data_IF_917466527422
#
_entry.id   IF_917466527422
#
_cell.length_a   1.000
_cell.length_b   1.000
_cell.length_c   1.000
_cell.angle_alpha   90.00
_cell.angle_beta   90.00
_cell.angle_gamma   90.00
#
_symmetry.space_group_name_H-M   'P 1'
#
loop_
_entity.id
_entity.type
_entity.pdbx_description
1 polymer ?
#
# COMPACT_ATOMS: atom_id res chain seq x y z
N UNK A 1 -23.19 21.49 21.39
CA UNK A 1 -22.63 21.39 20.07
C UNK A 1 -21.42 20.11 19.64
N UNK A 2 -22.41 19.49 18.64
CA UNK A 2 -21.50 18.08 18.50
C UNK A 2 -19.73 18.24 17.90
N UNK A 3 -19.38 17.60 18.35
CA UNK A 3 -17.79 17.61 18.13
C UNK A 3 -17.73 17.66 17.19
N UNK A 4 -18.52 16.49 15.97
CA UNK A 4 -18.77 17.02 14.69
C UNK A 4 -18.34 18.09 14.46
N UNK A 5 -19.07 19.08 14.58
CA UNK A 5 -19.10 20.39 13.72
C UNK A 5 -18.18 21.40 13.71
N UNK A 6 -16.97 21.00 14.65
CA UNK A 6 -15.77 21.70 15.59
C UNK A 6 -14.73 20.91 14.20
N UNK A 7 -14.89 20.45 13.76
CA UNK A 7 -13.66 19.68 12.89
C UNK A 7 -14.05 19.47 11.14
N UNK A 8 -15.50 20.37 10.87
CA UNK A 8 -16.18 20.08 8.92
C UNK A 8 -16.29 21.06 8.26
N UNK A 9 -15.48 21.22 7.65
CA UNK A 9 -15.38 22.61 6.93
C UNK A 9 -17.07 22.81 5.63
N UNK A 10 -17.25 21.51 5.87
CA UNK A 10 -19.16 21.63 5.19
C UNK A 10 -20.21 22.26 6.51
N UNK A 11 -21.10 23.12 5.99
CA UNK A 11 -22.39 22.98 6.44
C UNK A 11 -23.32 22.49 6.36
N UNK A 12 -23.31 21.51 5.50
CA UNK A 12 -24.37 19.79 5.32
C UNK A 12 -23.96 18.80 5.41
N UNK A 13 -24.61 18.14 6.23
CA UNK A 13 -24.07 16.93 6.74
C UNK A 13 -25.73 15.77 6.05
N UNK A 14 -25.68 14.89 5.04
CA UNK A 14 -26.57 13.78 4.82
C UNK A 14 -26.77 12.73 5.63
N UNK A 15 -27.83 12.86 6.96
CA UNK A 15 -28.60 11.23 7.32
C UNK A 15 -29.18 10.74 7.14
N UNK A 16 -29.35 9.49 6.50
CA UNK A 16 -29.58 8.42 6.70
C UNK A 16 -30.20 7.46 7.66
N UNK A 17 -31.30 7.28 8.06
CA UNK A 17 -32.03 6.33 9.14
C UNK A 17 -32.92 5.31 9.03
N UNK A 18 -32.46 4.12 9.14
CA UNK A 18 -32.62 2.70 9.22
C UNK A 18 -33.91 2.95 10.72
N UNK A 19 -34.70 2.36 10.64
CA UNK A 19 -35.57 2.75 11.83
C UNK A 19 -35.16 3.54 13.18
N UNK A 20 -35.08 2.97 13.97
CA UNK A 20 -33.83 3.61 15.01
C UNK A 20 -32.48 4.12 14.74
N UNK A 21 -31.90 3.49 13.77
CA UNK A 21 -30.27 3.86 13.37
C UNK A 21 -30.09 4.81 12.82
N UNK A 22 -29.40 6.03 13.34
CA UNK A 22 -29.23 7.20 12.48
C UNK A 22 -27.85 7.33 12.18
N UNK A 23 -27.32 7.58 10.93
CA UNK A 23 -25.61 7.85 10.67
C UNK A 23 -25.61 8.86 9.68
N UNK A 24 -24.46 8.86 8.97
CA UNK A 24 -24.17 10.30 8.08
C UNK A 24 -23.30 9.86 6.85
N UNK A 25 -23.79 9.42 5.51
CA UNK A 25 -22.64 9.31 4.55
C UNK A 25 -22.43 10.43 4.16
N UNK A 26 -21.52 9.90 2.88
CA UNK A 26 -20.82 10.86 1.79
C UNK A 26 -21.62 10.40 0.82
N UNK A 27 -22.63 11.11 -0.12
CA UNK A 27 -23.23 10.68 -1.40
C UNK A 27 -24.39 10.36 -1.18
N UNK A 28 -25.45 9.78 -2.14
CA UNK A 28 -26.93 9.49 -1.96
C UNK A 28 -26.62 7.75 -1.78
N UNK A 29 -27.92 7.57 -1.00
CA UNK A 29 -27.73 5.87 -0.83
C UNK A 29 -28.98 5.36 -1.56
N UNK A 30 -29.52 4.30 -1.10
CA UNK A 30 -30.47 3.50 -1.79
C UNK A 30 -32.30 4.28 -1.12
N UNK A 31 -33.05 3.90 -1.29
CA UNK A 31 -34.40 4.17 -0.48
C UNK A 31 -34.56 3.15 0.17
N UNK A 32 -34.13 2.12 -0.08
CA UNK A 32 -34.77 0.69 1.01
C UNK A 32 -33.58 -0.40 0.80
N UNK A 33 -32.97 -0.90 1.38
CA UNK A 33 -32.53 -2.44 1.77
C UNK A 33 -32.51 -3.45 0.91
N UNK A 34 -33.29 -3.50 0.39
CA UNK A 34 -34.13 -4.47 -0.41
C UNK A 34 -34.03 -3.99 -1.99
N UNK A 35 -33.19 -3.20 -2.50
CA UNK A 35 -32.24 -3.09 -3.53
C UNK A 35 -30.87 -3.92 -3.57
N UNK A 36 -30.60 -4.38 -2.31
CA UNK A 36 -29.31 -4.89 -2.67
C UNK A 36 -29.69 -6.23 -2.40
N UNK A 37 -29.80 -6.90 -3.33
CA UNK A 37 -30.06 -8.61 -3.63
C UNK A 37 -28.88 -9.24 -3.55
N UNK A 38 -27.93 -9.22 -3.97
CA UNK A 38 -26.73 -9.74 -4.89
C UNK A 38 -25.40 -9.67 -3.47
N UNK A 39 -25.37 -10.21 -2.42
CA UNK A 39 -24.61 -10.10 -1.20
C UNK A 39 -24.21 -11.64 -0.77
N UNK A 40 -23.18 -12.23 -0.29
CA UNK A 40 -22.99 -12.96 0.54
C UNK A 40 -21.75 -12.20 2.11
N UNK A 41 -22.35 -13.30 3.08
CA UNK A 41 -21.59 -12.91 4.13
C UNK A 41 -20.78 -14.28 4.53
N UNK A 42 -19.01 -13.80 4.88
CA UNK A 42 -18.69 -15.09 5.73
C UNK A 42 -18.00 -14.95 6.66
N UNK A 43 -18.02 -15.62 7.45
CA UNK A 43 -17.43 -15.34 8.84
C UNK A 43 -15.73 -15.40 8.49
N UNK A 44 -15.13 -14.56 9.21
CA UNK A 44 -13.63 -14.63 8.81
C UNK A 44 -13.12 -14.06 9.88
N UNK A 45 -12.12 -14.89 10.86
CA UNK A 45 -11.69 -14.46 12.03
C UNK A 45 -12.54 -14.06 13.01
N UNK A 46 -12.32 -13.00 13.61
CA UNK A 46 -13.33 -12.68 14.62
C UNK A 46 -14.35 -11.82 14.21
N UNK A 47 -14.70 -11.56 13.03
CA UNK A 47 -15.56 -10.60 12.19
C UNK A 47 -16.23 -11.21 11.64
N UNK A 48 -16.52 -11.04 9.71
CA UNK A 48 -17.37 -11.27 8.80
C UNK A 48 -16.36 -10.62 7.52
N UNK A 49 -16.14 -10.95 6.66
CA UNK A 49 -16.26 -10.32 4.90
C UNK A 49 -18.22 -9.93 4.18
N UNK A 50 -18.13 -8.82 4.09
CA UNK A 50 -19.16 -9.04 2.99
C UNK A 50 -18.72 -8.52 1.71
N UNK A 51 -19.10 -9.76 0.73
CA UNK A 51 -18.11 -10.43 -0.47
C UNK A 51 -19.94 -9.60 -1.36
N UNK A 52 -19.37 -8.15 -2.49
CA UNK A 52 -20.40 -7.83 -3.11
C UNK A 52 -19.66 -8.41 -4.49
N UNK A 53 -21.01 -8.31 -5.45
CA UNK A 53 -20.61 -8.70 -6.94
C UNK A 53 -19.73 -7.60 -7.43
N UNK A 54 -19.09 -8.40 -8.81
CA UNK A 54 -18.03 -7.22 -9.89
C UNK A 54 -19.24 -6.46 -10.49
N UNK A 55 -18.61 -5.44 -10.78
CA UNK A 55 -19.45 -4.65 -11.44
C UNK A 55 -19.77 -4.67 -12.91
N UNK A 56 -18.89 -5.38 -13.73
CA UNK A 56 -19.35 -5.99 -14.98
C UNK A 56 -20.22 -7.20 -14.70
N UNK A 57 -20.63 -7.67 -13.33
CA UNK A 57 -21.17 -9.23 -13.40
C UNK A 57 -21.97 -8.93 -12.39
N UNK A 58 -22.78 -7.38 -11.67
CA UNK A 58 -23.88 -7.16 -10.85
C UNK A 58 -25.18 -7.93 -10.01
N UNK A 59 -24.90 -9.34 -10.69
CA UNK A 59 -26.04 -10.12 -10.46
C UNK A 59 -25.20 -11.32 -9.55
N UNK A 60 -23.95 -11.80 -9.80
CA UNK A 60 -23.37 -12.71 -9.55
C UNK A 60 -21.83 -12.17 -7.76
N UNK A 61 -21.94 -12.97 -7.09
CA UNK A 61 -21.18 -12.64 -6.31
C UNK A 61 -20.45 -13.89 -6.65
N UNK A 62 -18.91 -13.53 -6.43
CA UNK A 62 -17.65 -14.48 -6.77
C UNK A 62 -17.36 -15.08 -5.32
N UNK A 63 -16.98 -16.27 -5.45
CA UNK A 63 -16.54 -16.98 -4.22
C UNK A 63 -15.55 -16.25 -3.35
N UNK A 64 -15.48 -16.16 -2.32
CA UNK A 64 -15.07 -15.56 -1.55
C UNK A 64 -13.50 -16.15 -1.59
N UNK A 65 -12.03 -15.65 -1.52
CA UNK A 65 -10.73 -15.86 -1.51
C UNK A 65 -10.13 -14.76 -0.32
N UNK A 66 -9.37 -15.99 1.03
CA UNK A 66 -9.16 -15.42 1.79
C UNK A 66 -7.56 -14.77 1.04
N UNK A 67 -7.78 -13.88 1.45
CA UNK A 67 -5.98 -12.83 1.52
C UNK A 67 -5.40 -12.70 3.02
N UNK A 68 -4.79 -14.12 3.76
CA UNK A 68 -4.37 -13.95 4.96
C UNK A 68 -3.63 -12.63 5.70
N UNK A 69 -2.47 -12.60 4.89
CA UNK A 69 -0.92 -12.21 4.67
C UNK A 69 -1.83 -10.34 4.79
N UNK A 70 -2.46 -9.91 3.85
CA UNK A 70 -3.06 -9.13 3.60
C UNK A 70 -3.81 -8.45 5.11
N UNK A 71 -4.70 -9.88 5.39
CA UNK A 71 -5.61 -9.32 6.19
C UNK A 71 -4.67 -9.38 7.68
N UNK A 72 -3.50 -9.80 7.70
CA UNK A 72 -2.59 -9.62 9.12
C UNK A 72 -2.25 -8.37 9.38
N UNK A 73 -1.39 -7.82 8.17
CA UNK A 73 -1.04 -6.61 7.71
C UNK A 73 -2.15 -5.48 8.22
N UNK A 74 -3.00 -6.04 8.20
CA UNK A 74 -4.36 -4.84 7.96
C UNK A 74 -4.53 -4.99 10.01
N UNK A 75 -4.62 -6.39 10.26
CA UNK A 75 -4.67 -5.83 11.65
C UNK A 75 -3.48 -5.47 12.45
N UNK A 76 -2.07 -5.45 11.99
CA UNK A 76 -1.27 -5.38 12.71
C UNK A 76 -1.44 -3.49 12.62
N UNK A 77 -1.79 -2.94 11.49
CA UNK A 77 -1.99 -0.97 11.25
C UNK A 77 -3.28 -0.86 12.57
N UNK A 78 -4.47 -1.72 12.18
CA UNK A 78 -5.03 -0.92 13.36
C UNK A 78 -4.27 -1.39 14.84
N UNK A 79 -3.80 -2.75 15.58
CA UNK A 79 -3.21 -2.15 16.16
C UNK A 79 -2.23 -1.30 16.99
N UNK A 80 -1.35 -0.43 15.62
CA UNK A 80 -0.44 0.47 16.00
C UNK A 80 -1.07 2.03 15.97
N UNK A 81 -2.30 2.13 15.91
CA UNK A 81 -3.74 2.56 16.01
C UNK A 81 -4.32 2.98 17.54
N UNK A 82 -4.56 2.08 17.81
CA UNK A 82 -4.97 1.40 19.04
C UNK A 82 -3.99 1.76 20.22
N UNK A 83 -2.56 1.28 20.11
CA UNK A 83 -1.55 1.35 20.85
C UNK A 83 -1.78 3.28 20.88
N UNK A 84 -1.63 4.26 20.34
CA UNK A 84 -1.72 5.41 20.45
C UNK A 84 -2.79 6.14 20.50
N UNK A 85 -4.06 5.61 20.79
CA UNK A 85 -5.16 6.63 21.03
C UNK A 85 -5.34 7.24 19.80
N UNK A 86 -5.62 6.75 18.46
CA UNK A 86 -6.03 7.59 17.41
C UNK A 86 -6.27 6.51 16.18
N UNK A 87 -7.15 5.33 16.90
CA UNK A 87 -7.61 4.36 15.89
C UNK A 87 -8.57 5.25 14.86
N UNK A 88 -9.29 6.24 15.54
CA UNK A 88 -10.31 7.35 15.34
C UNK A 88 -9.95 8.34 14.71
N UNK A 89 -11.04 8.93 13.97
CA UNK A 89 -10.33 10.51 13.25
C UNK A 89 -10.74 11.14 14.70
N UNK A 90 -11.69 11.36 15.94
CA UNK A 90 -12.11 11.76 17.41
C UNK A 90 -10.55 11.57 17.76
N UNK A 91 -10.20 10.48 17.89
CA UNK A 91 -8.95 10.35 18.78
C UNK A 91 -7.53 11.03 18.21
N UNK A 92 -7.22 11.17 16.77
CA UNK A 92 -6.39 11.76 16.47
C UNK A 92 -6.37 13.41 16.39
N UNK A 93 -7.90 14.12 16.09
CA UNK A 93 -7.93 15.54 16.55
C UNK A 93 -7.59 15.51 17.98
N UNK A 94 -8.04 14.96 19.20
CA UNK A 94 -7.77 14.99 20.19
C UNK A 94 -5.93 14.98 20.68
N UNK A 95 -5.81 14.27 20.14
CA UNK A 95 -3.96 14.05 20.05
C UNK A 95 -3.31 15.59 19.39
N UNK A 96 -3.93 15.85 18.30
CA UNK A 96 -3.74 17.58 17.70
C UNK A 96 -4.04 18.37 18.44
N UNK A 97 -5.45 18.89 19.26
CA UNK A 97 -5.55 19.85 19.95
C UNK A 97 -5.04 19.44 21.64
N UNK A 98 -4.67 18.64 22.14
CA UNK A 98 -3.58 18.44 23.51
C UNK A 98 -2.35 19.02 23.25
N UNK A 99 -1.87 18.97 22.24
CA UNK A 99 -0.02 19.36 21.64
C UNK A 99 1.08 18.07 21.28
N UNK A 100 0.23 17.16 21.32
CA UNK A 100 1.32 15.78 21.70
C UNK A 100 1.51 15.37 19.92
N UNK A 101 0.70 15.79 18.74
CA UNK A 101 0.89 15.26 17.76
C UNK A 101 2.21 14.90 17.09
N UNK A 102 3.43 15.72 17.95
CA UNK A 102 4.70 15.53 17.38
C UNK A 102 5.47 14.11 18.19
N UNK A 103 5.11 13.69 19.45
CA UNK A 103 5.21 12.93 19.67
C UNK A 103 4.71 11.55 19.07
N UNK A 104 3.45 11.81 18.75
CA UNK A 104 2.46 10.89 17.92
C UNK A 104 3.01 10.63 16.23
N UNK A 105 3.63 11.50 15.57
CA UNK A 105 4.60 11.67 14.37
C UNK A 105 5.91 11.24 14.50
N UNK A 106 6.66 11.00 15.54
CA UNK A 106 7.89 10.48 15.70
C UNK A 106 7.83 9.26 16.21
N UNK A 107 6.87 8.84 17.46
CA UNK A 107 6.18 7.22 17.34
C UNK A 107 6.08 6.28 16.13
N UNK A 108 5.46 7.08 15.45
CA UNK A 108 5.10 6.60 14.18
C UNK A 108 6.47 6.36 12.88
N UNK A 109 7.08 7.33 12.86
CA UNK A 109 8.26 6.92 12.79
C UNK A 109 9.21 5.53 12.93
N UNK A 110 9.33 5.91 14.17
CA UNK A 110 9.91 4.41 15.11
C UNK A 110 9.70 3.61 14.63
N UNK A 111 8.44 3.06 14.42
CA UNK A 111 7.36 2.49 14.35
C UNK A 111 7.96 1.40 12.83
N UNK A 112 7.81 2.15 11.93
CA UNK A 112 7.98 2.40 10.51
C UNK A 112 9.01 2.19 9.94
N UNK A 113 10.42 3.07 10.86
CA UNK A 113 11.62 2.54 10.46
C UNK A 113 12.28 0.75 10.90
N UNK A 114 11.27 0.51 12.66
CA UNK A 114 11.42 -0.80 12.85
C UNK A 114 10.88 -1.90 12.18
N UNK A 115 9.40 -1.50 11.39
CA UNK A 115 9.04 -2.10 10.32
C UNK A 115 10.12 -2.95 9.30
N UNK A 116 10.48 -1.85 8.81
CA UNK A 116 11.49 -1.72 7.36
C UNK A 116 13.32 -2.56 7.90
N UNK A 117 13.72 -2.17 9.24
CA UNK A 117 14.69 -2.77 9.37
C UNK A 117 14.35 -4.53 9.97
N UNK A 118 13.36 -5.11 10.22
CA UNK A 118 12.43 -6.43 9.92
C UNK A 118 12.88 -6.62 8.72
N UNK A 119 11.98 -6.04 7.96
CA UNK A 119 12.04 -6.66 6.52
C UNK A 119 13.17 -6.97 5.91
N UNK A 120 14.35 -5.98 5.98
CA UNK A 120 15.68 -6.16 5.79
C UNK A 120 16.19 -6.99 6.74
N UNK A 121 16.55 -7.37 7.69
CA UNK A 121 16.85 -8.34 8.14
C UNK A 121 16.27 -9.66 7.33
N UNK A 122 14.90 -10.05 7.26
CA UNK A 122 14.75 -11.18 6.52
C UNK A 122 15.16 -10.88 5.09
N UNK A 123 14.96 -10.12 4.76
CA UNK A 123 15.63 -10.30 3.47
C UNK A 123 17.39 -10.52 3.29
N UNK A 124 18.16 -9.69 3.94
CA UNK A 124 19.52 -10.22 4.67
C UNK A 124 19.91 -11.76 5.03
N UNK A 125 18.85 -12.39 5.70
CA UNK A 125 18.90 -13.86 6.24
C UNK A 125 18.82 -14.79 4.75
N UNK A 126 18.57 -14.48 3.89
CA UNK A 126 17.85 -15.02 2.87
C UNK A 126 19.29 -14.90 1.04
N UNK A 127 19.84 -15.85 1.09
CA UNK A 127 21.60 -15.16 0.49
C UNK A 127 21.01 -15.22 -1.19
N UNK A 128 19.56 -16.28 -1.12
CA UNK A 128 19.36 -16.54 -2.36
C UNK A 128 18.09 -15.19 -3.03
N UNK A 129 18.15 -14.52 -2.48
CA UNK A 129 17.20 -13.23 -2.86
C UNK A 129 18.12 -12.32 -3.75
N UNK A 130 17.56 -12.30 -5.27
CA UNK A 130 18.43 -11.44 -5.77
C UNK A 130 17.33 -9.95 -5.74
N UNK A 131 16.23 -10.27 -6.81
CA UNK A 131 15.21 -8.85 -6.67
C UNK A 131 14.28 -8.73 -5.22
N UNK A 132 14.12 -7.17 -4.92
CA UNK A 132 12.79 -7.32 -3.96
C UNK A 132 12.38 -6.48 -4.53
N UNK A 133 10.75 -6.92 -4.89
CA UNK A 133 9.97 -6.18 -5.68
C UNK A 133 8.90 -5.58 -4.86
N UNK A 134 8.87 -4.36 -5.02
CA UNK A 134 7.87 -3.22 -4.41
C UNK A 134 6.78 -2.92 -4.92
N UNK A 135 5.72 -2.93 -5.01
CA UNK A 135 4.59 -3.01 -5.56
C UNK A 135 3.53 -2.11 -4.46
N UNK A 136 2.90 -1.23 -5.06
CA UNK A 136 1.43 -0.47 -4.34
C UNK A 136 0.50 0.71 -5.51
N UNK A 137 -0.18 1.24 -4.68
CA UNK A 137 -0.87 2.17 -5.75
C UNK A 137 -0.29 3.61 -6.28
N UNK A 138 -0.87 4.45 -6.90
CA UNK A 138 -0.07 5.64 -6.76
C UNK A 138 -0.16 6.45 -5.61
N UNK A 139 0.99 7.09 -5.83
CA UNK A 139 1.39 7.98 -4.32
C UNK A 139 1.11 7.45 -2.56
N UNK A 140 2.15 6.34 -2.91
CA UNK A 140 1.53 5.03 -1.47
C UNK A 140 2.89 4.93 -1.49
N UNK A 141 4.39 5.92 -1.28
CA UNK A 141 5.25 5.79 -1.12
C UNK A 141 6.54 5.12 -1.49
N UNK A 142 5.81 4.30 -2.20
CA UNK A 142 7.19 3.43 -2.83
C UNK A 142 8.20 3.48 -3.09
N UNK A 143 8.45 4.63 -3.20
CA UNK A 143 9.75 5.65 -3.58
C UNK A 143 10.50 5.59 -2.79
N UNK A 144 9.77 6.54 -1.53
CA UNK A 144 9.99 6.59 0.21
C UNK A 144 10.61 5.22 0.72
N UNK A 145 10.25 4.54 0.58
CA UNK A 145 10.10 2.96 1.27
C UNK A 145 11.40 2.04 0.74
N UNK A 146 11.17 2.21 -0.81
CA UNK A 146 12.22 1.75 -1.83
C UNK A 146 13.77 2.28 -0.67
N UNK A 147 13.86 3.74 -0.97
CA UNK A 147 15.38 4.31 -0.27
C UNK A 147 15.50 4.22 1.53
N UNK A 148 14.35 3.88 2.22
CA UNK A 148 14.69 3.61 3.45
C UNK A 148 14.85 2.06 3.37
N UNK A 149 14.26 1.13 2.78
CA UNK A 149 14.72 -0.21 2.89
C UNK A 149 16.13 -0.46 2.26
N UNK A 150 16.80 0.42 1.34
CA UNK A 150 17.77 0.11 0.88
C UNK A 150 19.05 0.46 1.88
N UNK A 151 18.56 1.37 2.79
CA UNK A 151 19.78 1.69 3.97
C UNK A 151 20.01 1.09 5.15
N UNK A 152 18.30 0.36 5.09
CA UNK A 152 18.79 -0.89 6.55
C UNK A 152 19.72 -1.97 5.50
N UNK A 153 19.18 -2.09 4.05
CA UNK A 153 20.04 -3.33 3.57
C UNK A 153 21.48 -2.94 3.55
N UNK A 154 21.75 -1.99 3.31
CA UNK A 154 23.46 -1.47 4.01
C UNK A 154 23.58 -1.74 5.05
N UNK A 155 22.87 -1.14 6.35
CA UNK A 155 23.33 -1.78 7.42
C UNK A 155 23.27 -3.13 7.69
N UNK A 156 22.72 -4.03 6.85
CA UNK A 156 22.84 -5.41 7.47
C UNK A 156 23.78 -5.88 6.27
N UNK A 157 24.86 -4.88 5.57
CA UNK A 157 25.87 -5.25 5.05
C UNK A 157 25.99 -5.39 3.63
N UNK A 158 24.82 -5.63 2.82
CA UNK A 158 24.11 -5.90 1.60
C UNK A 158 24.28 -4.16 0.88
N UNK A 159 24.78 -4.54 -0.53
CA UNK A 159 24.71 -3.05 -1.79
C UNK A 159 24.02 -3.44 -2.24
N UNK A 160 22.24 -2.57 -2.09
CA UNK A 160 21.22 -2.98 -2.97
C UNK A 160 21.30 -1.61 -4.05
N UNK A 161 20.71 -1.84 -4.91
CA UNK A 161 20.82 -0.87 -6.31
C UNK A 161 19.06 -0.64 -6.42
N UNK A 162 18.33 0.11 -5.67
CA UNK A 162 17.45 0.88 -6.20
C UNK A 162 16.81 0.89 -7.43
N UNK A 163 15.89 0.38 -8.42
CA UNK A 163 15.80 0.78 -9.73
C UNK A 163 14.27 1.15 -9.54
N UNK A 164 13.95 2.30 -10.51
CA UNK A 164 12.90 2.93 -10.47
C UNK A 164 12.09 2.18 -12.20
N UNK A 165 11.03 1.55 -12.25
CA UNK A 165 10.16 0.85 -13.16
C UNK A 165 9.72 1.98 -13.97
N UNK A 166 9.45 3.07 -13.17
CA UNK A 166 9.21 4.19 -14.36
C UNK A 166 10.38 4.50 -15.66
N UNK A 167 11.48 4.59 -14.59
CA UNK A 167 12.52 4.67 -16.19
C UNK A 167 12.61 3.88 -17.23
N UNK A 168 11.87 2.39 -17.26
CA UNK A 168 11.55 2.14 -18.69
C UNK A 168 9.74 2.02 -19.04
N UNK A 169 9.50 3.26 -18.98
CA UNK A 169 8.17 3.54 -19.63
C UNK A 169 8.33 3.99 -20.90
N UNK A 170 7.72 3.47 -21.93
CA UNK A 170 7.84 3.96 -23.34
C UNK A 170 7.72 5.41 -23.40
N UNK A 171 7.80 5.61 -24.65
CA UNK A 171 7.08 7.67 -24.76
C UNK A 171 5.75 7.67 -25.08
N UNK A 172 5.55 8.74 -25.17
CA UNK A 172 3.78 8.62 -24.98
C UNK A 172 3.54 8.59 -26.35
N UNK A 173 4.01 8.65 -27.46
CA UNK A 173 3.81 8.16 -28.72
C UNK A 173 3.98 6.61 -28.97
N UNK A 174 4.50 5.76 -27.97
CA UNK A 174 5.07 4.21 -28.48
C UNK A 174 3.69 3.89 -27.69
N UNK A 175 3.64 4.53 -26.75
CA UNK A 175 2.41 4.11 -25.49
C UNK A 175 1.06 3.24 -26.53
N UNK A 176 0.04 1.98 -25.99
CA UNK A 176 -0.78 1.60 -26.62
C UNK A 176 -1.46 2.43 -26.44
N UNK A 177 -2.94 2.20 -26.73
CA UNK A 177 -4.22 3.02 -26.89
C UNK A 177 -5.04 1.70 -26.66
N UNK A 178 -5.90 1.84 -25.59
CA UNK A 178 -6.98 1.29 -25.12
C UNK A 178 -8.31 1.40 -26.01
N UNK A 179 -9.10 0.81 -26.11
CA UNK A 179 -10.29 0.70 -27.39
C UNK A 179 -11.19 1.63 -27.42
N UNK A 180 -10.99 2.31 -26.17
CA UNK A 180 -11.71 4.40 -26.46
C UNK A 180 -10.41 5.12 -26.60
N UNK A 181 -9.58 4.90 -27.72
CA UNK A 181 -8.49 5.32 -27.74
C UNK A 181 -7.57 6.35 -26.84
N UNK A 182 -7.56 6.43 -25.52
CA UNK A 182 -6.80 6.60 -24.75
C UNK A 182 -5.57 5.83 -24.45
N UNK A 183 -4.35 6.53 -23.90
CA UNK A 183 -3.17 6.08 -23.81
C UNK A 183 -3.34 5.44 -22.82
N UNK A 184 -2.98 3.76 -22.79
CA UNK A 184 -2.95 2.84 -21.21
C UNK A 184 -1.76 3.19 -20.89
N UNK A 185 -1.14 4.04 -19.65
CA UNK A 185 -0.13 4.38 -19.45
C UNK A 185 0.08 3.24 -17.81
N UNK A 186 -0.98 1.99 -17.53
CA UNK A 186 -0.89 1.15 -16.25
C UNK A 186 -1.17 -0.10 -16.69
N UNK A 187 -0.82 -0.32 -18.43
CA UNK A 187 -0.73 -1.51 -18.66
C UNK A 187 0.78 -1.78 -18.72
N UNK A 188 0.87 -3.47 -18.95
CA UNK A 188 2.23 -3.58 -18.89
C UNK A 188 3.07 -3.37 -20.11
N UNK A 189 2.14 -3.30 -21.35
CA UNK A 189 2.35 -2.86 -22.86
C UNK A 189 2.96 -1.25 -22.98
N UNK A 190 2.95 -0.79 -22.07
CA UNK A 190 3.75 0.66 -21.95
C UNK A 190 5.40 0.40 -21.45
N UNK A 191 5.48 -0.32 -20.79
CA UNK A 191 6.96 -0.70 -20.26
C UNK A 191 7.71 -1.49 -21.06
N UNK A 192 8.86 -0.80 -21.20
CA UNK A 192 9.77 -1.51 -22.48
C UNK A 192 9.85 -2.97 -21.81
N UNK A 193 9.30 -3.77 -21.96
CA UNK A 193 10.13 -4.74 -21.07
C UNK A 193 11.26 -5.81 -21.36
N UNK A 194 11.57 -5.25 -23.02
CA UNK A 194 12.62 -6.64 -23.82
C UNK A 194 14.22 -5.22 -22.88
N UNK A 195 14.16 -4.06 -22.61
CA UNK A 195 15.27 -3.45 -21.95
C UNK A 195 14.97 -3.51 -20.81
N UNK A 196 13.88 -3.70 -20.03
CA UNK A 196 14.49 -3.85 -18.25
C UNK A 196 14.62 -5.46 -18.25
N UNK A 197 14.42 -6.67 -19.31
CA UNK A 197 14.78 -8.20 -18.88
C UNK A 197 15.72 -7.87 -19.25
N UNK A 198 16.59 -7.63 -20.34
CA UNK A 198 17.92 -7.25 -20.66
C UNK A 198 18.64 -6.62 -19.66
N UNK A 199 18.40 -5.36 -19.26
CA UNK A 199 19.50 -4.58 -17.78
C UNK A 199 19.34 -5.50 -16.89
N UNK A 200 17.84 -5.68 -16.77
CA UNK A 200 17.97 -7.10 -15.17
C UNK A 200 19.21 -7.95 -15.45
N UNK A 201 18.92 -9.04 -17.02
CA UNK A 201 20.15 -9.96 -17.02
C UNK A 201 21.25 -9.71 -16.42
N UNK A 202 21.92 -8.23 -17.34
CA UNK A 202 23.32 -7.59 -17.39
C UNK A 202 23.85 -7.29 -15.55
N UNK A 203 22.50 -6.83 -14.69
CA UNK A 203 22.76 -6.29 -13.32
C UNK A 203 23.29 -8.23 -12.52
N UNK A 204 22.77 -8.66 -13.01
CA UNK A 204 22.82 -10.19 -12.62
C UNK A 204 24.27 -10.59 -12.97
N UNK A 205 24.43 -10.63 -14.02
CA UNK A 205 25.37 -11.52 -14.44
C UNK A 205 26.60 -10.35 -14.00
N UNK A 206 26.49 -9.01 -13.68
CA UNK A 206 27.72 -7.83 -13.41
C UNK A 206 27.84 -8.63 -11.96
N UNK A 207 26.66 -8.76 -11.25
CA UNK A 207 26.91 -9.27 -9.58
C UNK A 207 27.63 -10.74 -9.40
N UNK A 208 27.68 -11.49 -10.65
CA UNK A 208 28.61 -12.69 -10.72
C UNK A 208 30.02 -12.42 -10.74
N UNK A 209 30.22 -11.75 -11.73
CA UNK A 209 31.43 -11.13 -12.37
C UNK A 209 32.37 -10.13 -11.36
N UNK A 210 31.79 -9.58 -10.92
CA UNK A 210 32.55 -8.02 -9.71
C UNK A 210 33.24 -9.20 -8.80
N UNK A 211 34.79 -8.86 -9.09
CA UNK A 211 35.62 -9.32 -7.95
C UNK A 211 34.82 -9.02 -6.66
N UNK A 212 35.37 -9.46 -5.77
CA UNK A 212 34.73 -8.92 -4.38
C UNK A 212 35.86 -7.45 -4.32
N UNK A 213 34.93 -6.54 -3.08
CA UNK A 213 35.48 -5.54 -2.86
C UNK A 213 37.23 -5.68 -2.02
N UNK A 214 37.14 -6.97 -1.51
CA UNK A 214 38.41 -7.14 -0.83
C UNK A 214 39.71 -7.63 -1.68
N UNK A 215 39.33 -8.20 -3.68
CA UNK A 215 40.30 -8.41 -4.00
C UNK A 215 40.77 -7.57 -4.86
N UNK A 216 39.99 -5.75 -4.78
CA UNK A 216 40.59 -4.92 -5.45
C UNK A 216 41.56 -3.32 -4.13
N UNK A 217 41.39 -4.32 -3.01
CA UNK A 217 42.54 -3.56 -1.86
C UNK A 217 43.97 -4.08 -1.61
N UNK A 218 44.08 -5.62 -2.83
CA UNK A 218 45.07 -6.16 -2.58
C UNK A 218 46.18 -5.82 -3.93
N UNK A 219 45.83 -4.94 -5.02
CA UNK A 219 46.49 -4.62 -6.37
C UNK A 219 47.08 -3.12 -5.75
N UNK A 220 47.02 -2.71 -5.20
CA UNK A 220 48.21 -1.16 -4.66
C UNK A 220 49.22 -1.34 -4.11
#
# INVERSE_FOLDING_TARGET
MCIRDSYRRVSKVNLYSINEFEDYYYGYMLYSTGYLKYFKLYRYDEGFVLQMPEIDKPETVSHFQARTKFFQVMKESVKWGDIQEIETVGGLNRNITSGDVQETVLVQEAMQERRIAEIAQMIASRPEIRFVLIAGPSSSGKTTFSHRLSVQLRANGMRPHPIAVDNYFKERGETPKDEKGNYNFEGLCAVDIDLFEKQMQELLCLLYTSPSPRDGLLSR
#
